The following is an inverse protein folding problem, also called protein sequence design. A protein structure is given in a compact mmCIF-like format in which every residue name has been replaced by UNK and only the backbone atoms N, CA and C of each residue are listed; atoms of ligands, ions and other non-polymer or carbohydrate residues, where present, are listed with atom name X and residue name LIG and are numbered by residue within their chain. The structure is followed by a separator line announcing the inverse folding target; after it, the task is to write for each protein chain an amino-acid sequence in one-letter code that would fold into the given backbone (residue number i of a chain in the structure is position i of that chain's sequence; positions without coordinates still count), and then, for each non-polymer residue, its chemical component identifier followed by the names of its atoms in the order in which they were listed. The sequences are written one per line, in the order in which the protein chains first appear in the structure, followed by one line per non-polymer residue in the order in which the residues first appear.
data_IF_526765449620
#
_entry.id   IF_526765449620
#
_cell.length_a   1.000
_cell.length_b   1.000
_cell.length_c   1.000
_cell.angle_alpha   90.00
_cell.angle_beta   90.00
_cell.angle_gamma   90.00
#
_symmetry.space_group_name_H-M   'P 1'
#
loop_
_entity.id
_entity.type
_entity.pdbx_description
1 polymer ?
#
# COMPACT_ATOMS: atom_id res chain seq x y z
N UNK A 1 -3.85 -7.96 1.28
CA UNK A 1 -2.66 -8.72 2.16
C UNK A 1 -2.07 -8.69 2.80
N UNK A 2 -1.06 -7.71 3.30
CA UNK A 2 -0.87 -7.37 4.55
C UNK A 2 -1.10 -7.61 5.67
N UNK A 3 -2.72 -6.86 6.22
CA UNK A 3 -3.20 -7.12 6.68
C UNK A 3 -4.02 -8.91 7.36
N UNK A 4 -4.25 -9.12 6.35
CA UNK A 4 -4.81 -10.68 6.56
C UNK A 4 -3.56 -11.89 6.36
N UNK A 5 -2.39 -12.02 6.01
CA UNK A 5 -1.66 -12.42 6.34
C UNK A 5 -1.04 -13.02 7.57
N UNK A 6 -0.41 -12.02 8.31
CA UNK A 6 -0.71 -12.16 9.72
C UNK A 6 -1.30 -12.63 10.75
N UNK A 7 -2.51 -12.20 10.58
CA UNK A 7 -3.94 -12.91 11.13
C UNK A 7 -4.53 -14.22 10.92
N UNK A 8 -3.67 -14.42 10.07
CA UNK A 8 -4.30 -16.09 9.49
C UNK A 8 -3.73 -17.19 10.24
N UNK A 9 -2.76 -16.49 11.47
CA UNK A 9 -2.23 -17.62 12.34
C UNK A 9 -2.76 -17.38 13.77
N UNK A 10 -4.16 -16.83 13.73
CA UNK A 10 -4.96 -16.76 14.83
C UNK A 10 -6.25 -17.25 14.59
N UNK A 11 -7.43 -17.89 15.57
CA UNK A 11 -8.41 -17.54 15.54
C UNK A 11 -9.08 -16.52 14.31
N UNK A 12 -9.95 -16.87 13.67
CA UNK A 12 -10.62 -15.84 12.55
C UNK A 12 -11.84 -15.53 13.34
N UNK A 13 -11.80 -13.98 14.02
CA UNK A 13 -13.01 -13.23 14.14
C UNK A 13 -12.89 -12.74 12.65
N UNK A 14 -13.64 -12.72 11.53
CA UNK A 14 -14.22 -11.99 10.72
C UNK A 14 -14.82 -10.60 10.92
N UNK A 15 -15.06 -10.02 11.95
CA UNK A 15 -15.56 -9.37 13.31
C UNK A 15 -14.56 -8.13 12.78
N UNK A 16 -13.50 -8.67 13.52
CA UNK A 16 -12.06 -8.32 13.68
C UNK A 16 -11.15 -7.83 12.60
N UNK A 17 -11.39 -8.06 11.43
CA UNK A 17 -10.74 -8.39 10.18
C UNK A 17 -11.86 -7.01 9.47
N UNK A 18 -12.70 -7.49 9.39
CA UNK A 18 -13.85 -6.12 9.25
C UNK A 18 -13.35 -4.55 9.75
N UNK A 19 -13.26 -4.91 11.49
CA UNK A 19 -13.14 -3.52 12.15
C UNK A 19 -11.72 -2.89 11.60
N UNK A 20 -10.44 -3.72 11.82
CA UNK A 20 -9.16 -3.10 10.96
C UNK A 20 -9.66 -2.91 9.74
N UNK A 21 -10.01 -3.58 8.55
CA UNK A 21 -10.02 -3.14 7.30
C UNK A 21 -10.77 -1.52 7.13
N UNK A 22 -12.04 -1.62 8.24
CA UNK A 22 -12.64 -0.43 8.59
C UNK A 22 -11.73 0.96 8.76
N UNK A 23 -10.43 0.68 10.15
CA UNK A 23 -9.52 1.89 10.71
C UNK A 23 -8.89 1.86 9.70
N UNK A 24 -8.59 1.39 8.91
CA UNK A 24 -7.41 1.43 7.41
C UNK A 24 -7.84 1.83 6.38
N UNK A 25 -9.13 2.00 6.20
CA UNK A 25 -9.70 2.03 4.87
C UNK A 25 -10.34 3.17 4.95
N UNK A 26 -11.19 3.77 6.40
CA UNK A 26 -11.94 4.90 6.44
C UNK A 26 -10.99 6.16 6.28
N UNK A 27 -9.86 6.70 6.37
CA UNK A 27 -9.01 7.59 6.10
C UNK A 27 -8.82 7.84 5.03
N UNK A 28 -8.53 6.21 4.15
CA UNK A 28 -8.71 6.67 2.70
C UNK A 28 -9.68 7.29 1.74
N UNK A 29 -10.50 6.68 2.41
CA UNK A 29 -12.09 6.89 1.57
C UNK A 29 -12.40 8.57 1.91
N UNK A 30 -12.46 9.21 2.82
CA UNK A 30 -11.94 10.29 3.37
C UNK A 30 -10.83 11.61 2.32
N UNK A 31 -9.73 11.20 2.43
CA UNK A 31 -8.75 11.34 1.72
C UNK A 31 -8.78 11.26 0.57
N UNK A 32 -9.43 10.37 -0.55
CA UNK A 32 -9.63 10.12 -2.14
C UNK A 32 -11.25 11.34 -2.23
N UNK A 33 -12.21 11.06 -1.04
CA UNK A 33 -12.74 12.80 -1.69
C UNK A 33 -12.48 14.22 -1.30
N UNK A 34 -11.96 14.29 -0.52
CA UNK A 34 -10.79 15.41 -0.11
C UNK A 34 -10.11 15.89 -1.81
N UNK A 35 -9.19 14.93 -2.01
CA UNK A 35 -8.32 14.93 -2.92
C UNK A 35 -9.07 15.27 -4.78
N UNK A 36 -10.01 14.49 -4.71
CA UNK A 36 -10.91 14.53 -5.73
C UNK A 36 -11.78 15.68 -5.87
N UNK A 37 -12.55 16.18 -4.68
CA UNK A 37 -13.26 17.18 -4.81
C UNK A 37 -11.95 18.91 -5.22
N UNK A 38 -10.95 18.74 -5.02
CA UNK A 38 -10.32 19.29 -4.89
C UNK A 38 -9.45 20.41 -6.33
N UNK A 39 -10.63 21.37 -6.92
CA UNK A 39 -9.85 22.15 -8.48
C UNK A 39 -9.23 22.51 -8.61
N UNK A 40 -8.53 23.54 -7.47
CA UNK A 40 -7.22 24.21 -7.57
C UNK A 40 -6.12 23.43 -7.71
N UNK A 41 -5.25 23.36 -8.98
CA UNK A 41 -3.84 22.83 -8.96
C UNK A 41 -2.60 22.94 -8.09
N UNK A 42 -3.09 24.00 -7.86
CA UNK A 42 -1.87 23.90 -6.61
C UNK A 42 -2.26 23.53 -5.73
N UNK A 43 -3.05 23.26 -4.89
CA UNK A 43 -3.47 22.37 -3.85
C UNK A 43 -3.83 20.86 -4.08
N UNK A 44 -4.12 20.55 -5.87
CA UNK A 44 -3.54 18.99 -5.79
C UNK A 44 -2.53 18.85 -6.06
N UNK A 45 -1.09 19.55 -5.98
CA UNK A 45 -0.02 19.53 -6.22
C UNK A 45 0.61 19.38 -4.92
N UNK A 46 -0.20 20.24 -3.96
CA UNK A 46 0.82 19.61 -2.37
C UNK A 46 0.36 18.63 -1.99
N UNK A 47 -1.23 18.19 -2.50
CA UNK A 47 -1.96 16.93 -1.55
C UNK A 47 -1.40 15.96 -2.25
N UNK A 48 -0.72 15.88 -3.85
CA UNK A 48 0.04 14.61 -4.05
C UNK A 48 1.06 14.59 -3.75
N UNK A 49 2.04 15.61 -3.67
CA UNK A 49 3.34 15.52 -2.98
C UNK A 49 3.15 15.03 -1.78
N UNK A 50 1.99 15.00 -0.58
CA UNK A 50 2.31 14.40 0.56
C UNK A 50 2.16 13.56 0.60
N UNK A 51 0.92 12.65 -0.75
CA UNK A 51 0.64 11.38 -0.70
C UNK A 51 1.91 10.56 -1.14
N UNK A 52 3.02 11.17 -2.70
CA UNK A 52 3.87 10.36 -2.81
C UNK A 52 4.97 10.43 -1.43
N UNK A 53 4.98 11.79 -0.46
CA UNK A 53 6.03 11.15 0.36
C UNK A 53 5.74 10.19 1.50
N UNK A 54 4.40 10.10 1.86
CA UNK A 54 3.82 9.12 2.38
C UNK A 54 4.27 7.61 2.24
N UNK A 55 3.81 7.40 0.85
CA UNK A 55 4.13 5.91 0.02
C UNK A 55 5.63 5.58 0.21
N UNK A 56 6.85 6.89 -0.03
CA UNK A 56 8.20 7.07 -0.29
C UNK A 56 8.62 6.21 0.97
N UNK A 57 7.82 6.71 2.47
CA UNK A 57 8.19 6.14 3.52
C UNK A 57 8.24 4.95 4.44
N UNK A 58 6.81 4.66 3.85
CA UNK A 58 6.56 3.03 3.90
C UNK A 58 7.42 2.32 2.90
N UNK A 59 7.77 2.29 1.38
CA UNK A 59 8.53 1.30 0.96
C UNK A 59 9.92 1.70 1.57
N UNK A 60 10.61 2.86 2.00
CA UNK A 60 12.07 2.83 2.68
C UNK A 60 11.60 1.50 4.37
N UNK A 61 10.36 1.89 4.82
CA UNK A 61 10.12 0.75 6.13
C UNK A 61 10.05 -0.24 5.70
N UNK A 62 9.74 -1.06 4.36
CA UNK A 62 9.31 -2.27 3.57
C UNK A 62 10.79 -2.78 3.64
N UNK A 63 11.61 -1.91 2.89
CA UNK A 63 12.98 -2.12 2.49
C UNK A 63 13.76 -2.27 3.86
N UNK A 64 13.73 -1.81 5.10
CA UNK A 64 14.70 -2.38 5.88
C UNK A 64 13.88 -3.29 6.75
N UNK A 65 12.73 -3.27 7.12
CA UNK A 65 11.84 -4.81 7.36
C UNK A 65 12.33 -5.88 6.40
N UNK A 66 12.02 -5.77 5.41
CA UNK A 66 13.19 -7.06 4.74
C UNK A 66 14.37 -7.35 4.84
N UNK A 67 15.77 -6.48 4.82
CA UNK A 67 16.38 -6.52 5.42
C UNK A 67 16.94 -6.75 6.78
N UNK A 68 16.16 -6.71 7.62
CA UNK A 68 16.23 -6.89 8.97
C UNK A 68 15.77 -8.49 9.47
N UNK A 69 14.27 -8.84 8.85
CA UNK A 69 13.67 -10.10 9.28
C UNK A 69 13.88 -11.15 8.22
N UNK A 70 14.62 -10.48 6.46
CA UNK A 70 14.79 -11.63 5.38
C UNK A 70 16.27 -12.10 5.92
N UNK A 71 16.53 -13.47 5.69
CA UNK A 71 18.10 -14.19 5.46
C UNK A 71 19.03 -13.67 4.23
N UNK A 72 19.03 -12.33 4.50
CA UNK A 72 20.60 -12.22 3.82
C UNK A 72 20.31 -11.92 2.39
N UNK A 73 19.36 -12.08 1.74
CA UNK A 73 19.13 -12.52 0.26
C UNK A 73 17.75 -11.12 0.01
N UNK A 74 18.36 -9.47 0.06
CA UNK A 74 17.63 -8.90 -0.38
C UNK A 74 17.09 -9.00 -1.92
N UNK A 75 18.20 -10.12 -2.34
CA UNK A 75 17.79 -10.51 -3.92
C UNK A 75 16.84 -11.53 -3.57
N UNK A 76 16.12 -12.21 -2.59
CA UNK A 76 14.88 -13.39 -2.99
C UNK A 76 14.20 -13.37 -4.54
N UNK A 77 14.61 -14.21 -5.31
CA UNK A 77 13.72 -14.23 -6.80
C UNK A 77 12.33 -13.85 -6.64
N UNK A 78 11.37 -14.28 -5.36
CA UNK A 78 10.53 -14.28 -5.23
C UNK A 78 10.29 -12.26 -4.94
N UNK A 79 10.57 -11.20 -4.04
CA UNK A 79 10.75 -10.32 -3.90
C UNK A 79 10.57 -9.40 -4.99
N UNK A 80 11.62 -9.78 -6.40
CA UNK A 80 12.06 -9.10 -7.20
C UNK A 80 10.74 -9.36 -8.51
N UNK A 81 10.15 -10.75 -8.47
CA UNK A 81 9.59 -11.09 -9.28
C UNK A 81 7.92 -10.64 -8.85
N UNK A 82 7.99 -10.90 -7.21
CA UNK A 82 6.51 -10.30 -6.91
C UNK A 82 6.66 -8.50 -7.08
N UNK A 83 7.29 -7.78 -7.44
CA UNK A 83 7.62 -6.00 -7.60
C UNK A 83 7.38 -6.40 -9.51
N UNK A 84 8.23 -6.91 -9.91
CA UNK A 84 7.87 -6.65 -11.50
C UNK A 84 6.55 -7.28 -11.74
N UNK A 85 5.32 -8.13 -11.44
CA UNK A 85 4.58 -8.47 -11.85
C UNK A 85 3.55 -7.49 -11.41
N UNK A 86 3.68 -7.15 -10.29
CA UNK A 86 2.68 -5.60 -9.39
C UNK A 86 2.88 -4.88 -10.47
N UNK A 87 4.35 -4.70 -11.22
CA UNK A 87 4.17 -3.28 -12.25
C UNK A 87 3.83 -3.46 -13.19
N UNK A 88 3.68 -4.45 -13.86
CA UNK A 88 3.23 -5.20 -14.88
C UNK A 88 1.91 -5.21 -14.58
N UNK A 89 1.12 -5.98 -13.93
CA UNK A 89 -0.21 -5.63 -13.88
C UNK A 89 -0.87 -4.01 -13.61
N UNK A 90 0.00 -3.20 -12.82
CA UNK A 90 -0.18 -1.83 -12.33
C UNK A 90 -0.07 -0.91 -13.96
N UNK A 91 0.66 -1.56 -15.13
CA UNK A 91 0.51 -1.25 -16.04
C UNK A 91 -0.33 -1.71 -16.92
N UNK A 92 -0.74 -2.45 -17.12
CA UNK A 92 -1.81 -3.26 -17.79
C UNK A 92 -3.59 -2.62 -17.52
N UNK A 93 -3.80 -2.43 -16.40
CA UNK A 93 -5.05 -1.79 -15.94
C UNK A 93 -4.67 -0.62 -16.46
N UNK A 94 -3.65 0.30 -16.19
CA UNK A 94 -3.81 1.56 -16.93
C UNK A 94 -3.58 1.71 -18.34
N UNK A 95 -3.59 0.37 -18.93
CA UNK A 95 -3.71 1.11 -20.54
C UNK A 95 -5.25 0.25 -20.82
N UNK A 96 -5.84 -0.97 -19.87
CA UNK A 96 -7.12 -1.44 -20.09
C UNK A 96 -8.44 -0.46 -19.88
N UNK A 97 -7.80 0.37 -18.86
CA UNK A 97 -9.31 1.62 -18.23
C UNK A 97 -8.91 2.73 -18.94
#
# INVERSE_FOLDING_TARGET
IAIAAPMSRGKLMLGKLAAMGLIAGSPAIFGAWVGGFVYSPFTSVIFLAIGAGAIFQVIVVIMKWIREEGDKNLSSAAVISGFAVGMLVMYLTSILV
#
